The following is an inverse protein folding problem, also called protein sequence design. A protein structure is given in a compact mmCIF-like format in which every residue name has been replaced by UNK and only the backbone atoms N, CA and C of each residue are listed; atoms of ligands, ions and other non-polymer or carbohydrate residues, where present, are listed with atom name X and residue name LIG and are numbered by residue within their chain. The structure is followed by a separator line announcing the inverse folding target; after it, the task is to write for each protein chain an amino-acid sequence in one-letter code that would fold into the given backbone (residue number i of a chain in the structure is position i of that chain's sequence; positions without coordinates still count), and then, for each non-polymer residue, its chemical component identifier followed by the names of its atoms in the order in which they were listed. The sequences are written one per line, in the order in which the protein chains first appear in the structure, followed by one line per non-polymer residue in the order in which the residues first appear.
data_IF_345529148933
#
_entry.id   IF_345529148933
#
_cell.length_a   1.000
_cell.length_b   1.000
_cell.length_c   1.000
_cell.angle_alpha   90.00
_cell.angle_beta   90.00
_cell.angle_gamma   90.00
#
_symmetry.space_group_name_H-M   'P 1'
#
loop_
_entity.id
_entity.type
_entity.pdbx_description
1 polymer ?
#
# COMPACT_ATOMS: atom_id res chain seq x y z
N UNK A 1 -17.49 -17.11 -8.82
CA UNK A 1 -15.69 -16.80 -9.30
C UNK A 1 -16.14 -15.17 -9.49
N UNK A 2 -16.17 -14.02 -9.05
CA UNK A 2 -15.74 -12.94 -9.48
C UNK A 2 -14.72 -12.42 -8.91
N UNK A 3 -13.43 -12.38 -10.22
CA UNK A 3 -12.09 -12.03 -9.21
C UNK A 3 -12.67 -10.40 -9.75
N UNK A 4 -12.63 -9.71 -8.59
CA UNK A 4 -12.23 -8.46 -8.33
C UNK A 4 -10.65 -7.58 -8.40
N UNK A 5 -10.32 -6.78 -9.81
CA UNK A 5 -8.90 -6.36 -9.41
C UNK A 5 -8.87 -5.97 -8.21
N UNK A 6 -7.63 -6.49 -7.10
CA UNK A 6 -7.44 -5.67 -6.38
C UNK A 6 -6.36 -4.68 -6.59
N UNK A 7 -5.99 -4.37 -7.57
CA UNK A 7 -5.02 -3.79 -8.37
C UNK A 7 -5.14 -2.02 -9.09
N UNK A 8 -6.98 -2.09 -8.93
CA UNK A 8 -7.25 -0.82 -9.79
C UNK A 8 -7.67 0.00 -8.89
N UNK A 9 -6.58 0.25 -7.37
CA UNK A 9 -7.16 1.44 -6.58
C UNK A 9 -6.66 2.46 -6.67
N UNK A 10 -7.14 3.49 -7.25
CA UNK A 10 -6.95 4.52 -7.59
C UNK A 10 -7.18 5.50 -6.54
N UNK A 11 -7.45 5.04 -5.37
CA UNK A 11 -7.74 6.09 -4.17
C UNK A 11 -6.02 6.23 -3.38
N UNK A 12 -5.25 5.17 -3.74
CA UNK A 12 -3.81 4.64 -3.01
C UNK A 12 -3.27 6.09 -3.48
N UNK A 13 -2.40 6.26 -2.78
CA UNK A 13 -1.67 7.66 -2.73
C UNK A 13 -0.13 7.18 -2.43
N UNK A 14 1.36 7.58 -2.66
CA UNK A 14 2.61 7.13 -2.01
C UNK A 14 2.84 8.90 -1.74
N UNK A 15 3.25 8.88 -0.87
CA UNK A 15 4.47 10.03 -0.21
C UNK A 15 5.92 9.69 0.16
N UNK A 16 6.81 9.98 -0.60
CA UNK A 16 8.27 10.07 -0.26
C UNK A 16 8.85 11.05 0.73
N UNK A 17 9.10 11.00 2.12
CA UNK A 17 9.55 11.69 2.79
C UNK A 17 10.76 11.22 3.55
N UNK A 18 12.01 11.75 3.79
CA UNK A 18 12.86 11.37 4.66
C UNK A 18 13.55 9.83 4.29
N UNK A 19 13.69 9.61 2.87
CA UNK A 19 13.86 8.20 3.01
C UNK A 19 12.78 6.84 3.45
N UNK A 20 11.80 7.47 3.75
CA UNK A 20 10.46 6.69 4.03
C UNK A 20 9.30 7.01 2.39
N UNK A 21 9.20 5.80 2.32
CA UNK A 21 7.42 5.49 1.60
C UNK A 21 6.47 5.42 2.61
N UNK A 22 5.52 6.31 2.15
CA UNK A 22 4.04 6.56 3.32
C UNK A 22 3.07 6.14 2.26
N UNK A 23 2.85 4.80 2.47
CA UNK A 23 1.02 4.69 1.12
C UNK A 23 -0.09 4.87 2.33
N UNK A 24 -0.55 5.79 1.87
CA UNK A 24 -1.94 6.38 2.33
C UNK A 24 -3.40 6.66 1.23
N UNK A 25 -4.50 6.57 1.62
CA UNK A 25 -5.27 7.44 1.18
C UNK A 25 -6.60 8.44 1.30
N UNK A 26 -6.86 9.13 0.66
CA UNK A 26 -7.82 10.20 1.46
C UNK A 26 -9.04 9.72 1.64
N UNK A 27 -9.87 9.60 2.56
CA UNK A 27 -11.23 9.92 2.97
C UNK A 27 -12.14 11.18 3.04
N UNK A 28 -13.08 11.45 2.95
CA UNK A 28 -13.76 12.22 3.25
C UNK A 28 -13.86 13.15 4.10
N UNK A 29 -13.04 12.26 5.42
CA UNK A 29 -13.29 12.88 6.85
C UNK A 29 -11.56 12.66 7.21
N UNK A 30 -11.16 11.81 6.99
CA UNK A 30 -9.70 11.58 7.32
C UNK A 30 -8.57 11.10 6.35
N UNK A 31 -7.69 11.10 6.62
CA UNK A 31 -6.42 10.48 6.23
C UNK A 31 -6.17 8.89 6.67
N UNK A 32 -6.32 7.94 5.70
CA UNK A 32 -5.79 6.77 6.47
C UNK A 32 -4.29 6.40 5.92
N UNK A 33 -3.48 6.38 6.94
CA UNK A 33 -2.04 5.43 6.17
C UNK A 33 -2.24 4.40 6.41
N UNK A 34 -2.07 3.60 5.47
CA UNK A 34 -2.00 2.28 5.39
C UNK A 34 -0.47 1.21 5.81
N UNK A 35 0.04 1.27 5.64
CA UNK A 35 1.45 1.24 6.02
C UNK A 35 2.83 2.57 5.62
N UNK A 36 3.53 1.99 6.41
CA UNK A 36 5.03 3.26 6.34
C UNK A 36 6.36 1.97 6.30
N UNK A 37 6.84 2.22 4.85
CA UNK A 37 8.56 1.56 4.38
C UNK A 37 9.43 2.57 4.20
N UNK A 38 10.70 1.43 5.03
CA UNK A 38 11.74 2.02 4.88
C UNK A 38 12.45 2.17 3.61
N UNK A 39 13.10 3.04 2.57
CA UNK A 39 13.03 3.13 0.97
C UNK A 39 14.54 2.60 0.54
N UNK A 40 15.28 2.47 1.99
CA UNK A 40 16.08 0.91 1.25
C UNK A 40 15.46 -0.38 1.19
N UNK A 41 14.49 -0.90 2.03
CA UNK A 41 13.46 -1.91 1.50
C UNK A 41 13.19 -2.04 -0.05
N UNK A 42 14.30 -3.22 -0.41
CA UNK A 42 13.80 -3.96 -1.71
C UNK A 42 12.00 -4.38 -1.54
N UNK A 43 11.34 -3.98 -1.91
CA UNK A 43 9.94 -4.65 -2.32
C UNK A 43 10.31 -5.77 -3.83
N UNK A 44 11.08 -5.56 -4.33
CA UNK A 44 11.14 -6.86 -5.30
C UNK A 44 11.17 -8.08 -4.79
N UNK A 45 10.28 -8.82 -4.92
CA UNK A 45 10.03 -10.08 -4.59
C UNK A 45 9.35 -10.60 -2.92
N UNK A 46 8.85 -9.59 -2.22
CA UNK A 46 8.12 -9.54 -0.84
C UNK A 46 7.68 -10.76 -0.94
N UNK A 47 7.69 -12.04 -0.37
CA UNK A 47 6.83 -13.71 -0.36
C UNK A 47 5.32 -12.84 -0.01
N UNK A 48 4.40 -13.75 -0.79
CA UNK A 48 2.61 -13.31 -0.38
C UNK A 48 3.03 -13.05 1.05
N UNK A 49 1.95 -11.94 1.42
CA UNK A 49 2.15 -12.31 3.24
C UNK A 49 0.98 -13.03 3.42
N UNK A 50 1.05 -14.03 4.37
CA UNK A 50 0.22 -14.83 5.24
C UNK A 50 -1.41 -14.51 5.49
N UNK A 51 -1.59 -13.26 5.15
CA UNK A 51 -3.10 -12.57 5.00
C UNK A 51 -3.53 -12.18 3.64
N UNK A 52 -2.57 -12.28 2.68
CA UNK A 52 -3.15 -11.86 1.19
C UNK A 52 -3.40 -13.73 0.92
N UNK A 53 -3.89 -14.88 1.21
CA UNK A 53 -3.82 -15.98 1.40
C UNK A 53 -5.51 -16.36 2.01
N UNK A 54 -6.41 -15.65 0.94
CA UNK A 54 -7.67 -15.86 1.67
C UNK A 54 -8.34 -17.21 0.57
#
# INVERSE_FOLDING_TARGET
MNGYPEADRDDVRELIYQGYRIIYRTLPDRVQVVTVIHGSRNLAGEEIKPWDVG
#
